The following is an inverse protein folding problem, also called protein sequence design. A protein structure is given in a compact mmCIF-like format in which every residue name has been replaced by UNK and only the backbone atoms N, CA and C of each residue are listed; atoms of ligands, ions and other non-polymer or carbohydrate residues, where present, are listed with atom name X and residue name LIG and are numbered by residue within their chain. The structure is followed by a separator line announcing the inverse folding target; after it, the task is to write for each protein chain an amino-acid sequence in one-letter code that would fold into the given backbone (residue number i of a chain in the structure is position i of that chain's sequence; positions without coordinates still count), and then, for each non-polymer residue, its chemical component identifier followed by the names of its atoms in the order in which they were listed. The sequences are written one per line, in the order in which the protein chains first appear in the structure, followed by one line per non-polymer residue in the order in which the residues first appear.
data_IF_597432052349
#
_entry.id   IF_597432052349
#
_cell.length_a   1.000
_cell.length_b   1.000
_cell.length_c   1.000
_cell.angle_alpha   90.00
_cell.angle_beta   90.00
_cell.angle_gamma   90.00
#
_symmetry.space_group_name_H-M   'P 1'
#
loop_
_entity.id
_entity.type
_entity.pdbx_description
1 polymer ?
#
# COMPACT_ATOMS: atom_id res chain seq x y z
N UNK A 1 9.07 0.42 -15.85
CA UNK A 1 9.69 -0.32 -14.28
C UNK A 1 10.58 0.28 -13.92
N UNK A 2 10.93 0.01 -12.50
CA UNK A 2 12.03 0.20 -11.80
C UNK A 2 12.97 -0.38 -11.91
N UNK A 3 14.33 0.11 -11.80
CA UNK A 3 15.67 -1.03 -12.15
C UNK A 3 15.09 -1.89 -10.96
N UNK A 4 15.99 -2.97 -10.69
CA UNK A 4 15.96 -4.02 -9.58
C UNK A 4 16.76 -3.53 -7.96
N UNK A 5 16.79 -3.59 -7.07
CA UNK A 5 17.76 -3.27 -6.06
C UNK A 5 18.89 -4.62 -6.19
N UNK A 6 19.94 -4.03 -6.29
CA UNK A 6 21.39 -5.22 -5.91
C UNK A 6 21.67 -4.98 -4.87
N UNK A 7 22.01 -6.01 -3.66
CA UNK A 7 22.29 -5.95 -2.66
C UNK A 7 23.28 -7.46 -2.65
N UNK A 8 24.53 -7.57 -3.07
CA UNK A 8 25.47 -8.61 -3.12
C UNK A 8 25.13 -9.68 -4.04
N UNK A 9 24.23 -10.96 -3.97
CA UNK A 9 24.18 -11.56 -4.59
C UNK A 9 22.73 -11.49 -5.16
N UNK A 10 21.86 -10.94 -4.07
CA UNK A 10 20.24 -10.56 -4.60
C UNK A 10 19.76 -9.72 -5.07
N UNK A 11 19.00 -10.20 -6.55
CA UNK A 11 17.94 -8.94 -6.57
C UNK A 11 16.55 -9.12 -6.00
N UNK A 12 16.60 -7.63 -5.69
CA UNK A 12 15.46 -7.21 -4.94
C UNK A 12 14.29 -6.47 -5.84
N UNK A 13 13.24 -6.45 -5.89
CA UNK A 13 12.24 -5.24 -6.55
C UNK A 13 12.66 -4.22 -5.61
N UNK A 14 12.59 -3.23 -6.52
CA UNK A 14 12.95 -2.02 -5.83
C UNK A 14 11.87 -1.43 -5.01
N UNK A 15 11.45 -0.48 -3.66
CA UNK A 15 10.80 0.35 -3.12
C UNK A 15 9.32 0.69 -4.11
N UNK A 16 9.73 1.11 -4.75
CA UNK A 16 8.96 1.85 -6.08
C UNK A 16 8.16 0.53 -6.48
N UNK A 17 8.49 0.00 -7.18
CA UNK A 17 7.75 -1.52 -7.50
C UNK A 17 6.81 -2.41 -6.88
N UNK A 18 7.31 -2.26 -5.30
CA UNK A 18 6.77 -3.13 -4.29
C UNK A 18 5.03 -2.53 -3.91
N UNK A 19 5.82 -0.80 -3.65
CA UNK A 19 4.91 0.02 -4.09
C UNK A 19 3.45 -0.02 -4.90
N UNK A 20 3.72 -0.13 -6.07
CA UNK A 20 2.96 0.37 -7.61
C UNK A 20 2.13 -1.01 -7.16
N UNK A 21 2.71 -2.07 -6.41
CA UNK A 21 2.11 -4.05 -6.78
C UNK A 21 1.37 -3.71 -5.22
N UNK A 22 1.57 -3.05 -4.08
CA UNK A 22 0.76 -3.09 -3.22
C UNK A 22 -0.88 -2.04 -3.61
N UNK A 23 -0.19 -1.55 -4.37
CA UNK A 23 -1.86 0.10 -4.75
C UNK A 23 -2.54 -1.03 -5.62
N UNK A 24 -1.76 -1.90 -6.72
CA UNK A 24 -2.89 -2.79 -7.95
C UNK A 24 -3.84 -3.77 -6.58
N UNK A 25 -3.37 -3.95 -5.05
CA UNK A 25 -4.17 -4.95 -4.36
C UNK A 25 -5.34 -4.08 -3.76
N UNK A 26 -5.06 -2.77 -3.50
CA UNK A 26 -5.95 -1.75 -2.85
C UNK A 26 -6.98 -1.44 -3.93
N UNK A 27 -7.05 -1.38 -4.67
CA UNK A 27 -7.78 -1.57 -6.40
C UNK A 27 -7.99 -2.59 -6.29
N UNK A 28 -8.15 -3.83 -5.54
CA UNK A 28 -9.01 -5.22 -5.66
C UNK A 28 -9.42 -5.31 -4.19
N UNK A 29 -9.54 -4.83 -3.39
CA UNK A 29 -9.78 -4.51 -2.06
C UNK A 29 -8.46 -5.58 -1.52
N UNK A 30 -8.06 -4.65 -0.83
CA UNK A 30 -7.18 -4.82 0.10
C UNK A 30 -7.14 -6.16 1.17
N UNK A 31 -6.37 -6.75 1.85
CA UNK A 31 -6.41 -7.78 3.40
C UNK A 31 -5.92 -6.62 3.68
N UNK A 32 -6.34 -7.13 5.24
CA UNK A 32 -5.67 -6.24 6.46
C UNK A 32 -4.16 -6.26 6.22
N UNK A 33 -3.27 -7.28 6.05
CA UNK A 33 -2.19 -7.41 5.92
C UNK A 33 -1.43 -6.22 4.90
N UNK A 34 -2.33 -6.07 4.19
CA UNK A 34 -1.57 -5.49 2.84
C UNK A 34 -2.01 -3.62 3.45
N UNK A 35 -2.95 -3.23 4.26
CA UNK A 35 -2.95 -1.98 4.82
C UNK A 35 -1.68 -2.21 6.14
N UNK A 36 -1.05 -2.83 6.65
CA UNK A 36 -0.20 -2.84 7.54
C UNK A 36 1.60 -2.46 6.49
N UNK A 37 1.64 -2.63 5.58
CA UNK A 37 2.45 -2.59 4.38
C UNK A 37 2.07 -1.47 4.16
N UNK A 38 1.42 -0.46 3.90
CA UNK A 38 0.68 0.94 3.29
C UNK A 38 1.04 1.51 4.31
N UNK A 39 0.58 1.04 5.54
CA UNK A 39 1.16 1.90 6.90
C UNK A 39 2.75 2.46 7.38
N UNK A 40 3.55 1.22 6.68
CA UNK A 40 4.65 0.76 6.71
C UNK A 40 5.74 2.26 6.10
N UNK A 41 5.06 1.75 4.85
CA UNK A 41 4.93 2.41 3.18
C UNK A 41 4.93 4.28 3.75
N UNK A 42 3.93 4.47 4.37
CA UNK A 42 3.49 5.88 4.28
C UNK A 42 4.59 6.41 5.15
N UNK A 43 5.81 6.16 5.68
CA UNK A 43 6.60 7.23 6.57
C UNK A 43 7.68 7.49 5.36
N UNK A 44 7.83 7.28 4.13
CA UNK A 44 8.62 7.02 2.86
C UNK A 44 8.17 7.71 1.80
N UNK A 45 6.58 7.41 1.39
CA UNK A 45 5.52 7.79 0.25
C UNK A 45 4.69 8.16 0.85
N UNK A 46 3.94 9.26 -0.12
CA UNK A 46 2.67 10.15 0.21
C UNK A 46 1.71 9.10 -0.63
N UNK A 47 0.23 9.05 -0.15
CA UNK A 47 -0.29 8.16 -1.15
C UNK A 47 -0.60 8.21 -2.44
N UNK A 48 -0.54 9.99 -3.04
CA UNK A 48 -0.16 10.41 -4.11
C UNK A 48 1.06 9.49 -4.92
N UNK A 49 2.34 9.92 -4.01
CA UNK A 49 3.39 9.54 -4.86
C UNK A 49 3.06 7.87 -5.01
N UNK A 50 2.17 6.85 -4.17
CA UNK A 50 2.30 5.77 -4.16
C UNK A 50 0.95 5.20 -5.62
N UNK A 51 -0.18 5.90 -5.55
CA UNK A 51 -1.09 5.81 -6.59
C UNK A 51 -0.03 6.15 -8.19
N UNK A 52 1.07 7.35 -8.05
CA UNK A 52 1.80 7.42 -9.19
C UNK A 52 2.52 6.58 -10.09
N UNK A 53 3.21 5.94 -8.67
CA UNK A 53 4.08 4.87 -9.10
C UNK A 53 3.23 3.51 -9.49
N UNK A 54 1.87 3.45 -9.10
CA UNK A 54 1.05 2.72 -9.62
C UNK A 54 0.71 2.80 -11.21
N UNK A 55 0.19 4.08 -11.40
CA UNK A 55 0.21 4.86 -12.68
C UNK A 55 0.91 4.21 -13.98
N UNK A 56 1.84 4.49 -13.52
CA UNK A 56 3.49 4.55 -14.15
C UNK A 56 3.30 2.39 -14.78
N UNK A 57 3.47 2.30 -13.97
CA UNK A 57 3.45 0.67 -13.69
C UNK A 57 2.34 -0.08 -14.58
N UNK A 58 1.24 0.34 -14.01
CA UNK A 58 -0.43 0.01 -14.85
C UNK A 58 -0.79 0.88 -15.57
N UNK A 59 -0.51 1.27 -17.18
CA UNK A 59 -1.27 2.47 -17.30
C UNK A 59 -2.62 2.12 -17.90
N UNK A 60 -2.75 0.77 -18.25
CA UNK A 60 -4.02 0.45 -18.48
C UNK A 60 -5.22 0.00 -17.68
N UNK A 61 -4.34 -0.31 -16.12
CA UNK A 61 -5.35 -1.05 -15.05
C UNK A 61 -5.75 -0.22 -14.09
N UNK A 62 -5.17 1.08 -14.56
CA UNK A 62 -4.97 2.32 -13.04
C UNK A 62 -6.38 2.96 -13.37
N UNK A 63 -7.19 2.71 -12.05
CA UNK A 63 -8.02 3.73 -11.44
C UNK A 63 -7.86 4.73 -10.45
N UNK A 64 -7.85 5.34 -10.71
CA UNK A 64 -7.18 6.28 -9.33
C UNK A 64 -8.52 6.88 -8.24
N UNK A 65 -9.64 6.75 -9.07
CA UNK A 65 -10.97 7.50 -8.20
C UNK A 65 -10.95 5.72 -7.22
N UNK A 66 -10.86 4.34 -8.11
CA UNK A 66 -11.41 3.28 -7.12
C UNK A 66 -10.26 3.17 -6.22
N UNK A 67 -9.13 3.36 -6.75
CA UNK A 67 -8.00 3.04 -5.73
C UNK A 67 -8.11 4.26 -4.33
N UNK A 68 -8.40 5.17 -4.61
CA UNK A 68 -8.62 6.56 -3.39
C UNK A 68 -9.79 5.98 -2.54
N UNK A 69 -10.71 5.31 -3.26
CA UNK A 69 -12.09 4.66 -2.26
C UNK A 69 -11.61 3.80 -1.93
N UNK A 70 -11.32 2.77 -2.48
CA UNK A 70 -10.53 1.47 -1.60
C UNK A 70 -9.68 1.84 -0.61
N UNK A 71 -8.66 2.75 -0.64
CA UNK A 71 -7.30 3.42 0.52
C UNK A 71 -8.32 3.81 2.03
N UNK A 72 -9.50 4.01 1.86
CA UNK A 72 -10.49 3.82 3.00
C UNK A 72 -11.39 3.09 3.41
N UNK A 73 -11.85 1.65 2.22
CA UNK A 73 -12.58 0.71 1.91
C UNK A 73 -12.02 -0.84 2.99
N UNK A 74 -12.39 -0.61 4.58
CA UNK A 74 -11.71 -1.37 5.50
C UNK A 74 -13.04 -2.44 5.52
N UNK A 75 -13.57 -2.44 4.54
CA UNK A 75 -15.12 -3.82 5.29
C UNK A 75 -14.36 -5.29 5.18
N UNK A 76 -13.35 -5.69 4.38
CA UNK A 76 -12.54 -6.73 3.60
C UNK A 76 -11.49 -7.12 4.78
N UNK A 77 -11.21 -5.95 5.23
CA UNK A 77 -9.76 -6.35 6.27
C UNK A 77 -10.20 -6.18 7.60
N UNK A 78 -11.65 -5.72 8.01
CA UNK A 78 -12.07 -6.00 9.06
C UNK A 78 -12.54 -7.47 9.58
N UNK A 79 -12.35 -8.12 8.50
CA UNK A 79 -13.63 -9.70 8.49
C UNK A 79 -11.75 -10.42 8.77
N UNK A 80 -10.37 -9.43 8.31
CA UNK A 80 -9.48 -10.36 7.98
C UNK A 80 -8.65 -10.98 9.56
N UNK A 81 -7.88 -11.78 9.79
CA UNK A 81 -7.22 -11.84 10.76
C UNK A 81 -6.11 -10.85 11.07
N UNK A 82 -6.15 -10.43 12.48
CA UNK A 82 -5.05 -9.53 12.80
C UNK A 82 -3.36 -10.14 12.98
N UNK A 83 -2.34 -9.44 11.94
CA UNK A 83 -1.34 -9.88 11.32
C UNK A 83 -0.56 -9.76 13.09
N UNK A 84 0.44 -10.65 13.20
CA UNK A 84 1.31 -10.61 14.89
C UNK A 84 1.83 -9.13 14.84
N UNK A 85 1.87 -8.18 14.90
CA UNK A 85 2.84 -6.76 14.92
C UNK A 85 3.60 -7.22 16.34
N UNK A 86 4.82 -7.01 15.94
CA UNK A 86 5.63 -6.74 17.09
C UNK A 86 6.43 -5.17 17.08
N UNK A 87 5.84 -4.39 16.23
CA UNK A 87 6.20 -2.57 16.56
C UNK A 87 5.15 -2.48 17.72
N UNK A 88 4.03 -3.14 18.12
CA UNK A 88 2.91 -2.76 19.00
C UNK A 88 1.93 -1.74 18.47
N UNK A 89 1.21 -1.71 17.10
CA UNK A 89 0.91 -1.13 16.62
C UNK A 89 -0.51 -1.94 17.02
N UNK A 90 -1.69 -1.12 16.54
CA UNK A 90 -3.29 -1.46 16.74
C UNK A 90 -3.91 -1.10 15.50
N UNK A 91 -4.44 -1.94 15.06
CA UNK A 91 -5.77 -2.11 13.62
C UNK A 91 -6.80 -0.79 13.20
N UNK A 92 -7.06 -0.20 14.49
CA UNK A 92 -7.70 0.80 14.46
C UNK A 92 -6.90 2.36 14.24
N UNK A 93 -5.61 2.17 14.95
CA UNK A 93 -4.93 3.25 14.63
C UNK A 93 -4.12 3.47 13.47
N UNK A 94 -3.72 2.19 12.81
CA UNK A 94 -3.63 2.43 11.28
C UNK A 94 -4.82 2.86 10.55
N UNK A 95 -5.64 2.35 10.89
CA UNK A 95 -6.89 2.75 9.78
C UNK A 95 -7.10 4.57 9.92
N UNK A 96 -6.87 4.85 10.90
CA UNK A 96 -6.92 6.27 11.19
C UNK A 96 -5.83 7.42 10.43
N UNK A 97 -4.58 6.54 10.42
CA UNK A 97 -3.10 7.17 9.92
C UNK A 97 -3.61 7.26 8.47
N UNK A 98 -4.32 5.95 7.83
CA UNK A 98 -4.46 5.85 6.80
C UNK A 98 -5.36 7.07 5.88
N UNK A 99 -6.34 7.12 6.76
CA UNK A 99 -7.47 7.98 6.26
C UNK A 99 -7.03 9.40 6.63
N UNK A 100 -6.05 9.94 7.09
CA UNK A 100 -5.79 11.18 7.84
C UNK A 100 -4.70 11.32 6.67
N UNK A 101 -3.55 10.51 5.97
CA UNK A 101 -2.55 10.72 5.07
C UNK A 101 -3.26 10.78 4.06
N UNK A 102 -5.00 10.15 3.57
CA UNK A 102 -5.36 10.00 2.08
C UNK A 102 -6.21 11.99 2.14
N UNK A 103 -6.64 12.24 2.93
CA UNK A 103 -7.37 13.21 3.26
C UNK A 103 -6.29 14.88 3.43
N UNK A 104 -4.92 14.48 3.28
CA UNK A 104 -3.61 15.61 3.14
C UNK A 104 -3.71 15.54 1.69
#
# INVERSE_FOLDING_TARGET
MHPALEIGPYRLASVEEIVAMKIDIVQRKARKKDFWDIHELLASYTPAQMIAHHAHRYPYGHDEDLIRKNFTDFSKADEDFDPICLRGKHWELIKLDIVQAIST
#
